data_IF_713620630950
#
_entry.id   IF_713620630950
#
_cell.length_a   1.000
_cell.length_b   1.000
_cell.length_c   1.000
_cell.angle_alpha   90.00
_cell.angle_beta   90.00
_cell.angle_gamma   90.00
#
_symmetry.space_group_name_H-M   'P 1'
#
loop_
_entity.id
_entity.type
_entity.pdbx_description
1 polymer ?
#
# COMPACT_ATOMS: atom_id res chain seq x y z
N UNK A 1 12.40 0.01 13.79
CA UNK A 1 11.25 0.61 13.88
C UNK A 1 10.59 0.98 12.21
N UNK A 2 9.86 0.82 12.08
CA UNK A 2 8.47 1.27 10.64
C UNK A 2 8.38 2.95 10.53
N UNK A 3 8.54 3.17 9.50
CA UNK A 3 8.09 4.48 9.02
C UNK A 3 7.57 4.62 7.59
N UNK A 4 6.51 5.29 7.43
CA UNK A 4 6.52 5.79 5.86
C UNK A 4 7.12 7.28 5.24
N UNK A 5 7.65 6.70 4.18
CA UNK A 5 8.32 8.26 3.58
C UNK A 5 7.58 8.52 1.89
N UNK A 6 7.73 9.82 1.46
CA UNK A 6 7.54 9.39 0.39
C UNK A 6 8.75 9.04 -0.67
N UNK A 7 7.67 8.52 -2.13
CA UNK A 7 8.92 7.99 -2.58
C UNK A 7 9.44 9.25 -3.84
N UNK A 8 10.96 8.49 -3.71
CA UNK A 8 12.17 9.14 -4.66
C UNK A 8 12.72 8.21 -5.48
N UNK A 9 13.97 8.95 -6.31
CA UNK A 9 14.29 8.61 -7.49
C UNK A 9 15.14 7.72 -7.16
N UNK A 10 15.58 7.26 -5.65
CA UNK A 10 16.27 6.00 -5.47
C UNK A 10 15.84 4.92 -5.62
N UNK A 11 14.42 4.98 -5.45
CA UNK A 11 13.70 3.89 -5.43
C UNK A 11 13.34 2.94 -6.39
N UNK A 12 13.56 3.69 -7.35
CA UNK A 12 13.12 3.17 -8.83
C UNK A 12 13.82 1.54 -8.89
N UNK A 13 14.78 1.41 -8.40
CA UNK A 13 14.82 -0.23 -8.66
C UNK A 13 13.83 -1.18 -7.89
N UNK A 14 13.70 -0.66 -6.83
CA UNK A 14 12.48 -1.49 -6.11
C UNK A 14 11.14 -2.06 -6.77
N UNK A 15 10.85 -0.55 -6.99
CA UNK A 15 9.47 0.01 -8.05
C UNK A 15 9.66 -1.26 -9.22
N UNK A 16 10.54 -1.12 -9.56
CA UNK A 16 11.17 -1.86 -11.26
C UNK A 16 11.09 -3.21 -10.53
N UNK A 17 11.48 -3.86 -9.79
CA UNK A 17 11.26 -5.33 -8.86
C UNK A 17 9.65 -5.61 -9.11
N UNK A 18 8.97 -4.57 -8.12
CA UNK A 18 8.25 -5.22 -7.77
C UNK A 18 6.52 -4.88 -8.32
N UNK A 19 6.85 -4.32 -9.45
CA UNK A 19 5.91 -3.79 -10.05
C UNK A 19 5.65 -4.91 -11.16
N UNK A 20 6.89 -5.47 -11.50
CA UNK A 20 6.88 -6.69 -12.45
C UNK A 20 6.87 -7.70 -11.87
N UNK A 21 6.73 -8.13 -10.52
CA UNK A 21 6.67 -9.51 -10.15
C UNK A 21 5.12 -10.27 -10.38
N UNK A 22 5.79 -10.93 -11.94
CA UNK A 22 4.44 -11.79 -11.84
C UNK A 22 3.58 -12.22 -11.04
N UNK A 23 3.74 -12.84 -10.11
CA UNK A 23 2.95 -13.46 -8.76
C UNK A 23 2.15 -12.09 -8.16
N UNK A 24 2.81 -11.17 -8.29
CA UNK A 24 1.49 -10.08 -7.82
C UNK A 24 0.12 -9.54 -8.48
N UNK A 25 0.48 -10.15 -10.01
CA UNK A 25 -0.37 -9.29 -11.22
C UNK A 25 -1.92 -9.88 -10.72
N UNK A 26 -2.15 -11.08 -9.77
CA UNK A 26 -3.14 -11.36 -10.03
C UNK A 26 -4.12 -10.76 -8.78
N UNK A 27 -3.31 -10.33 -7.88
CA UNK A 27 -3.88 -8.90 -6.47
C UNK A 27 -3.53 -7.87 -7.12
N UNK A 28 -3.23 -7.24 -8.07
CA UNK A 28 -3.17 -6.03 -8.52
C UNK A 28 -3.79 -5.60 -9.71
N UNK A 29 -3.67 -4.34 -10.19
CA UNK A 29 -4.02 -3.61 -11.46
C UNK A 29 -3.64 -3.61 -12.38
N UNK A 30 -2.31 -3.94 -12.23
CA UNK A 30 -1.11 -4.09 -13.54
C UNK A 30 -1.49 -5.03 -14.56
N UNK A 31 -1.52 -4.70 -15.51
CA UNK A 31 -1.77 -5.48 -16.89
C UNK A 31 -0.72 -5.68 -17.93
N UNK A 32 -0.07 -5.25 -17.37
CA UNK A 32 1.35 -5.42 -18.74
C UNK A 32 3.09 -4.89 -17.74
N UNK A 33 3.82 -5.61 -17.90
CA UNK A 33 5.25 -5.36 -17.18
C UNK A 33 5.43 -3.79 -17.59
N UNK A 34 6.14 -2.74 -16.81
CA UNK A 34 6.84 -1.67 -16.59
C UNK A 34 7.95 -1.10 -16.98
N UNK A 35 8.25 -0.43 -17.89
CA UNK A 35 9.60 0.04 -18.27
C UNK A 35 10.35 0.84 -16.72
N UNK A 36 11.64 0.80 -16.76
CA UNK A 36 12.41 2.09 -16.02
C UNK A 36 11.83 3.31 -16.28
N UNK A 37 11.73 3.34 -17.58
CA UNK A 37 11.30 4.90 -18.33
C UNK A 37 10.30 5.24 -17.50
N UNK A 38 9.11 4.50 -17.06
CA UNK A 38 7.75 4.77 -16.88
C UNK A 38 7.60 4.71 -15.75
N UNK A 39 8.56 3.96 -14.76
CA UNK A 39 8.61 4.33 -13.54
C UNK A 39 9.62 5.62 -12.77
N UNK A 40 10.52 5.81 -13.92
CA UNK A 40 10.98 7.23 -13.44
C UNK A 40 10.10 8.16 -14.18
N UNK A 41 9.67 8.27 -15.26
CA UNK A 41 8.53 9.70 -15.16
C UNK A 41 7.35 9.52 -14.22
N UNK A 42 6.81 8.18 -13.78
CA UNK A 42 5.82 8.14 -12.35
C UNK A 42 6.78 8.83 -11.21
N UNK A 43 8.00 8.59 -10.85
CA UNK A 43 8.76 9.12 -9.64
C UNK A 43 8.55 11.00 -9.88
N UNK A 44 8.92 11.31 -10.99
CA UNK A 44 9.50 12.76 -11.52
C UNK A 44 8.09 13.38 -11.46
N UNK A 45 6.81 12.95 -12.07
CA UNK A 45 5.56 13.55 -11.58
C UNK A 45 4.83 13.33 -10.85
N UNK A 46 5.46 12.53 -9.65
CA UNK A 46 4.37 12.41 -8.39
C UNK A 46 4.92 13.84 -7.63
N UNK A 47 3.81 14.79 -7.17
CA UNK A 47 3.71 15.55 -5.92
C UNK A 47 3.59 15.44 -5.02
N UNK A 48 2.90 13.79 -4.31
CA UNK A 48 2.93 13.43 -3.15
C UNK A 48 2.04 14.24 -2.58
N UNK A 49 1.31 14.76 -3.16
CA UNK A 49 -0.25 15.66 -3.06
C UNK A 49 -1.24 14.77 -3.64
N UNK A 50 -1.74 13.93 -2.39
CA UNK A 50 -2.90 13.30 -3.16
C UNK A 50 -4.31 14.16 -3.60
N UNK A 51 -4.44 15.51 -3.18
CA UNK A 51 -5.43 16.15 -3.79
C UNK A 51 -5.02 16.83 -5.01
N UNK A 52 -4.29 17.07 -5.41
CA UNK A 52 -3.27 16.96 -6.89
C UNK A 52 -3.25 16.00 -7.77
N UNK A 53 -2.78 14.82 -7.11
CA UNK A 53 -1.87 13.55 -7.96
C UNK A 53 -3.55 12.60 -7.81
N UNK A 54 -4.49 12.48 -6.78
CA UNK A 54 -5.69 11.70 -6.70
C UNK A 54 -4.89 10.36 -6.17
N UNK A 55 -3.73 10.28 -5.92
CA UNK A 55 -2.81 8.93 -5.02
C UNK A 55 -2.16 9.30 -4.29
N UNK A 56 -1.55 8.66 -3.81
CA UNK A 56 -0.52 8.58 -2.69
C UNK A 56 0.11 7.73 -2.20
N UNK A 57 1.43 7.11 -3.17
CA UNK A 57 2.68 6.08 -2.57
C UNK A 57 3.46 6.64 -1.36
N UNK A 58 3.61 5.56 -0.94
CA UNK A 58 4.62 5.66 0.33
C UNK A 58 5.36 4.45 0.17
N UNK A 59 6.70 4.44 0.82
CA UNK A 59 7.33 3.86 0.90
C UNK A 59 7.31 3.19 2.34
N UNK A 60 7.51 1.95 2.65
CA UNK A 60 7.68 1.15 3.74
C UNK A 60 8.96 1.29 4.39
N UNK A 61 9.85 1.69 5.29
CA UNK A 61 10.88 1.53 5.53
C UNK A 61 11.09 1.07 7.11
N UNK A 62 11.76 0.12 7.02
CA UNK A 62 12.43 -0.36 8.81
C UNK A 62 13.72 -0.42 9.11
N UNK A 63 13.43 0.94 10.15
CA UNK A 63 15.13 1.08 10.41
C UNK A 63 15.49 -0.11 11.38
N UNK A 64 16.44 -0.83 11.55
CA UNK A 64 17.08 -1.54 12.17
C UNK A 64 18.25 -0.75 12.84
N UNK A 65 18.09 -0.94 14.29
CA UNK A 65 19.87 -0.79 14.94
C UNK A 65 20.66 -2.22 14.10
N UNK A 66 22.19 -1.71 13.77
CA UNK A 66 23.06 -2.45 13.81
C UNK A 66 23.97 -2.47 14.65
N UNK A 67 23.72 -3.41 16.25
CA UNK A 67 24.46 -3.37 17.12
C UNK A 67 25.79 -3.26 17.15
N UNK A 68 26.71 -3.24 16.06
CA UNK A 68 27.44 -3.30 15.45
C UNK A 68 28.92 -1.87 15.83
N UNK A 69 28.01 -0.99 15.37
CA UNK A 69 28.53 0.31 15.43
C UNK A 69 27.97 1.43 15.37
N UNK A 70 26.91 1.47 16.73
CA UNK A 70 26.07 2.18 16.28
C UNK A 70 24.61 3.64 15.06
N UNK A 71 25.08 2.65 14.03
CA UNK A 71 24.56 3.04 13.01
C UNK A 71 22.97 2.35 12.83
N UNK A 72 22.34 2.98 12.62
CA UNK A 72 20.94 2.86 12.15
C UNK A 72 21.17 2.55 10.43
N UNK A 73 20.70 1.36 10.45
CA UNK A 73 20.59 1.03 8.98
C UNK A 73 19.50 1.19 8.47
N UNK A 74 18.55 1.77 7.59
CA UNK A 74 17.17 1.77 6.74
C UNK A 74 17.24 0.99 5.73
N UNK A 75 16.00 -0.22 6.35
CA UNK A 75 15.80 -1.18 4.87
C UNK A 75 14.11 -0.66 4.13
N UNK A 76 14.40 -0.65 3.01
CA UNK A 76 13.12 -0.55 2.42
C UNK A 76 12.41 -2.00 1.84
N UNK A 77 11.28 -2.43 2.43
CA UNK A 77 10.46 -3.37 2.69
C UNK A 77 9.38 -3.20 1.98
N UNK A 78 9.07 -2.53 1.62
CA UNK A 78 7.73 -2.46 0.88
C UNK A 78 6.64 -1.24 0.17
N UNK A 79 5.73 -1.04 0.35
CA UNK A 79 4.90 0.40 -0.21
C UNK A 79 3.17 0.05 0.14
N UNK A 80 3.07 1.07 0.50
CA UNK A 80 1.38 1.14 0.76
C UNK A 80 1.14 2.72 -0.10
N UNK A 81 -0.54 2.24 -0.41
CA UNK A 81 -0.93 3.37 -1.37
C UNK A 81 -2.07 4.14 -0.68
N UNK A 82 -2.64 4.95 -0.58
CA UNK A 82 -4.24 5.46 -0.97
C UNK A 82 -4.11 6.00 -2.29
N UNK A 83 -5.44 5.45 -2.98
CA UNK A 83 -5.82 5.71 -4.56
C UNK A 83 -7.68 5.88 -4.52
N UNK A 84 -7.97 6.36 -5.58
CA UNK A 84 -9.67 6.70 -6.25
C UNK A 84 -9.65 7.91 -4.99
N UNK A 85 -8.78 8.51 -4.36
CA UNK A 85 -9.59 9.50 -3.82
C UNK A 85 -10.52 9.77 -4.26
N UNK A 86 -11.30 10.16 -3.04
CA UNK A 86 -12.79 11.19 -3.63
C UNK A 86 -12.65 12.39 -2.59
N UNK A 87 -12.11 13.19 -2.67
CA UNK A 87 -12.23 14.77 -1.68
C UNK A 87 -13.46 15.00 -1.34
N UNK A 88 -14.38 14.89 -2.46
CA UNK A 88 -15.99 15.31 -1.95
C UNK A 88 -16.29 14.41 -0.89
N UNK A 89 -16.30 13.17 -1.14
CA UNK A 89 -16.76 11.96 -0.03
C UNK A 89 -15.57 11.69 1.30
N UNK A 90 -14.37 12.54 1.30
CA UNK A 90 -13.42 11.86 1.65
C UNK A 90 -13.43 10.87 2.03
N UNK A 91 -12.60 10.00 1.07
CA UNK A 91 -12.80 8.21 1.00
C UNK A 91 -11.39 7.93 0.30
N UNK A 92 -10.58 7.19 0.34
CA UNK A 92 -9.61 6.54 -0.70
C UNK A 92 -9.86 4.79 -0.28
N UNK A 93 -9.25 4.34 -1.35
CA UNK A 93 -8.70 3.07 -1.41
C UNK A 93 -7.85 2.97 -0.66
N UNK A 94 -7.12 1.82 -0.44
CA UNK A 94 -5.69 1.62 0.53
C UNK A 94 -5.18 -0.12 -0.48
N UNK A 95 -3.89 0.21 -0.52
CA UNK A 95 -3.35 -1.29 -1.62
C UNK A 95 -2.36 -0.82 -0.70
N UNK A 96 -1.53 -2.03 -0.50
CA UNK A 96 -0.20 -2.43 -0.18
C UNK A 96 0.90 -3.92 -0.28
N UNK A 97 2.05 -3.53 -1.23
CA UNK A 97 2.82 -4.92 -0.98
C UNK A 97 4.24 -4.62 0.15
N UNK A 98 4.42 -5.73 0.38
CA UNK A 98 4.99 -6.46 1.54
C UNK A 98 6.57 -7.31 0.63
N UNK A 99 7.40 -6.85 0.33
CA UNK A 99 8.92 -7.39 0.33
C UNK A 99 8.46 -8.62 0.66
N UNK A 100 8.93 -9.77 0.40
CA UNK A 100 8.90 -11.30 0.26
C UNK A 100 9.52 -11.63 1.83
N UNK A 101 10.87 -11.18 1.58
CA UNK A 101 11.80 -11.07 2.85
C UNK A 101 10.94 -10.52 4.29
N UNK A 102 10.36 -9.33 3.83
CA UNK A 102 9.56 -8.79 5.35
C UNK A 102 8.14 -9.12 5.89
N UNK A 103 7.83 -10.18 5.06
CA UNK A 103 6.48 -10.69 5.10
C UNK A 103 6.52 -11.32 6.62
N UNK A 104 5.20 -12.20 7.38
CA UNK A 104 5.31 -12.91 8.68
C UNK A 104 5.78 -12.17 9.41
N UNK A 105 6.42 -11.03 9.96
CA UNK A 105 6.74 -9.79 10.63
C UNK A 105 6.11 -9.03 11.40
N UNK A 106 5.11 -9.43 10.79
CA UNK A 106 3.63 -7.70 11.25
C UNK A 106 4.04 -6.47 10.71
N UNK A 107 5.10 -6.65 9.32
CA UNK A 107 5.35 -5.29 8.92
C UNK A 107 3.95 -4.97 8.75
N UNK A 108 3.15 -5.77 7.72
CA UNK A 108 1.76 -5.19 7.22
C UNK A 108 0.95 -4.82 7.56
N UNK A 109 1.08 -5.03 8.67
CA UNK A 109 -0.34 -4.46 10.29
C UNK A 109 -0.04 -3.28 10.87
N UNK A 110 1.59 -3.20 10.61
CA UNK A 110 2.10 -1.63 11.34
C UNK A 110 2.04 -1.10 10.43
N UNK A 111 2.39 -0.97 8.95
CA UNK A 111 1.71 -0.18 8.17
C UNK A 111 0.71 0.15 7.45
N UNK A 112 -0.05 -0.44 7.60
CA UNK A 112 -1.62 -0.09 7.48
C UNK A 112 -2.24 0.81 8.65
N UNK A 113 -1.51 0.35 10.02
CA UNK A 113 -1.60 0.95 11.07
C UNK A 113 -1.29 2.93 10.72
N UNK A 114 0.07 2.98 10.69
CA UNK A 114 0.74 4.45 10.40
C UNK A 114 0.28 4.73 9.07
N UNK A 115 -0.23 4.36 8.20
CA UNK A 115 -1.02 5.18 6.62
C UNK A 115 -2.29 5.44 7.94
N UNK A 116 -3.49 4.47 8.17
CA UNK A 116 -4.75 5.19 8.85
C UNK A 116 -4.61 6.14 9.65
N UNK A 117 -3.22 6.32 10.66
CA UNK A 117 -3.40 7.51 11.69
C UNK A 117 -2.95 8.79 10.45
N UNK A 118 -2.56 8.26 9.25
CA UNK A 118 -1.94 9.71 8.95
C UNK A 118 -3.61 10.03 7.34
N UNK A 119 -4.42 8.93 7.24
CA UNK A 119 -5.56 9.37 6.34
C UNK A 119 -6.56 10.08 7.31
N UNK A 120 -7.11 9.11 8.28
CA UNK A 120 -7.63 9.87 9.33
C UNK A 120 -7.59 10.78 10.20
N UNK A 121 -6.05 11.17 10.82
CA UNK A 121 -5.68 11.90 11.71
C UNK A 121 -5.04 13.45 10.68
N UNK A 122 -4.41 13.60 9.69
CA UNK A 122 -3.77 14.63 8.75
C UNK A 122 -4.89 14.98 7.50
N UNK A 123 -5.13 13.51 6.87
CA UNK A 123 -6.44 13.85 5.81
C UNK A 123 -7.70 13.72 6.09
N UNK A 124 -8.22 13.80 7.28
CA UNK A 124 -9.35 13.61 7.84
C UNK A 124 -10.64 13.03 6.57
N UNK A 125 -10.19 11.78 6.26
CA UNK A 125 -11.01 11.22 5.18
C UNK A 125 -11.70 10.28 6.64
N UNK A 126 -12.74 10.03 6.03
CA UNK A 126 -14.32 9.45 6.59
C UNK A 126 -14.35 7.96 6.34
N UNK A 127 -13.29 7.45 5.76
CA UNK A 127 -13.45 6.15 5.09
C UNK A 127 -12.31 5.88 4.39
N UNK A 128 -12.20 4.41 4.93
CA UNK A 128 -10.84 3.85 3.89
C UNK A 128 -11.23 2.35 3.51
N UNK A 129 -11.34 1.92 2.45
CA UNK A 129 -11.62 0.63 1.43
C UNK A 129 -10.39 -0.09 1.05
N UNK A 130 -10.45 -1.27 1.02
CA UNK A 130 -9.98 -2.10 -0.06
C UNK A 130 -10.80 -3.13 -0.59
N UNK A 131 -10.22 -3.58 -1.82
CA UNK A 131 -11.03 -4.90 -2.54
C UNK A 131 -9.48 -6.24 -2.34
N UNK A 132 -10.30 -7.06 -1.77
CA UNK A 132 -9.54 -7.98 -1.52
C UNK A 132 -10.21 -9.36 -2.10
N UNK A 133 -9.51 -9.98 -3.02
CA UNK A 133 -9.74 -11.44 -3.65
C UNK A 133 -9.91 -12.61 -2.60
N UNK A 134 -11.14 -13.15 -2.39
CA UNK A 134 -11.27 -13.86 -1.52
C UNK A 134 -10.35 -15.41 -1.38
N UNK A 135 -9.36 -15.44 -2.51
CA UNK A 135 -8.19 -16.23 -2.69
C UNK A 135 -7.18 -15.81 -1.39
N UNK A 136 -7.23 -14.00 -0.90
CA UNK A 136 -5.87 -13.75 -0.49
C UNK A 136 -6.43 -13.54 0.86
N UNK A 137 -6.26 -14.64 1.74
CA UNK A 137 -6.59 -14.61 3.21
C UNK A 137 -5.63 -14.04 4.09
N UNK A 138 -4.39 -13.94 3.74
CA UNK A 138 -3.55 -13.28 4.37
C UNK A 138 -4.03 -11.68 4.51
N UNK A 139 -3.45 -11.09 3.39
CA UNK A 139 -4.55 -9.15 3.33
C UNK A 139 -5.84 -9.45 3.92
N UNK A 140 -6.76 -10.60 3.66
CA UNK A 140 -7.85 -9.90 4.47
C UNK A 140 -8.05 -10.11 5.98
N UNK A 141 -6.92 -10.99 6.47
CA UNK A 141 -6.80 -11.14 8.29
C UNK A 141 -5.89 -9.68 8.62
N UNK A 142 -5.45 -9.51 8.16
CA UNK A 142 -4.21 -7.95 8.34
C UNK A 142 -5.65 -6.86 8.37
N UNK A 143 -6.78 -6.86 7.14
CA UNK A 143 -7.39 -5.99 6.94
C UNK A 143 -8.37 -5.94 8.40
N UNK A 144 -8.87 -7.23 9.05
CA UNK A 144 -9.58 -7.74 10.05
C UNK A 144 -8.93 -6.79 11.32
N UNK A 145 -7.64 -7.37 11.47
CA UNK A 145 -7.17 -6.94 12.66
C UNK A 145 -6.68 -5.74 13.22
N UNK A 146 -6.74 -5.12 11.96
CA UNK A 146 -7.32 -3.49 11.92
C UNK A 146 -8.33 -2.63 11.86
N UNK A 147 -9.70 -3.89 12.14
CA UNK A 147 -11.19 -3.17 12.49
C UNK A 147 -11.51 -2.58 10.99
N UNK A 148 -11.48 -3.36 10.29
CA UNK A 148 -12.01 -2.83 8.79
C UNK A 148 -13.14 -4.33 8.76
N UNK A 149 -14.24 -4.11 8.07
CA UNK A 149 -15.10 -5.08 8.05
C UNK A 149 -15.98 -5.22 6.81
N UNK A 150 -16.10 -6.48 6.30
CA UNK A 150 -16.14 -6.98 5.56
C UNK A 150 -17.83 -6.67 4.81
N UNK A 151 -17.76 -5.21 4.12
CA UNK A 151 -19.49 -4.96 3.25
C UNK A 151 -20.40 -5.49 2.13
N UNK A 152 -19.61 -5.40 1.26
CA UNK A 152 -19.90 -6.32 0.01
C UNK A 152 -19.03 -7.45 -0.57
N UNK A 153 -19.91 -8.40 -1.05
CA UNK A 153 -19.35 -9.23 -2.48
C UNK A 153 -19.30 -8.64 -3.78
N UNK A 154 -18.17 -9.16 -4.42
CA UNK A 154 -17.90 -8.64 -5.59
C UNK A 154 -17.68 -9.44 -6.65
N UNK A 155 -18.90 -10.07 -7.15
CA UNK A 155 -18.56 -11.55 -8.04
C UNK A 155 -17.78 -10.98 -9.51
N UNK A 156 -16.87 -12.26 -9.67
CA UNK A 156 -16.16 -12.12 -10.78
C UNK A 156 -15.23 -10.35 -11.16
N UNK A 157 -14.86 -10.38 -9.91
CA UNK A 157 -13.93 -8.61 -9.94
C UNK A 157 -12.78 -8.77 -10.17
N UNK A 158 -11.89 -9.97 -9.67
CA UNK A 158 -10.69 -9.82 -10.01
C UNK A 158 -10.35 -11.15 -11.19
N UNK A 159 -8.89 -11.00 -11.50
CA UNK A 159 -8.90 -12.63 -12.62
C UNK A 159 -8.89 -13.37 -12.36
N UNK A 160 -9.00 -14.01 -10.56
CA UNK A 160 -9.04 -15.65 -9.84
C UNK A 160 -10.71 -15.08 -9.21
N UNK A 161 -11.26 -14.19 -9.57
CA UNK A 161 -13.10 -14.52 -9.28
C UNK A 161 -13.42 -13.45 -8.22
N UNK A 162 -14.30 -13.62 -7.63
CA UNK A 162 -14.46 -12.77 -6.27
C UNK A 162 -13.75 -12.09 -5.69
N UNK A 163 -14.13 -10.57 -5.12
CA UNK A 163 -13.42 -10.18 -4.04
C UNK A 163 -14.31 -10.23 -3.27
N UNK A 164 -14.21 -8.98 -2.14
CA UNK A 164 -15.19 -8.67 -0.99
C UNK A 164 -14.50 -7.61 -0.52
N UNK A 165 -15.97 -6.48 -0.77
CA UNK A 165 -15.27 -4.81 -0.61
C UNK A 165 -14.91 -4.66 1.40
N UNK A 166 -13.58 -4.48 1.87
CA UNK A 166 -13.91 -3.97 3.02
C UNK A 166 -13.70 -2.35 3.67
N UNK A 167 -14.07 -2.32 4.52
CA UNK A 167 -14.19 -0.69 4.78
C UNK A 167 -13.90 -0.68 6.05
N UNK A 168 -13.46 0.90 6.64
CA UNK A 168 -13.02 0.93 7.56
C UNK A 168 -13.16 2.37 7.73
N UNK A 169 -14.52 2.74 8.75
CA UNK A 169 -14.58 4.72 8.89
C UNK A 169 -14.17 5.05 9.85
N UNK A 170 -13.97 6.27 10.12
CA UNK A 170 -13.43 7.43 11.04
C UNK A 170 -14.66 7.24 11.89
N UNK A 171 -14.53 7.34 13.27
CA UNK A 171 -15.62 6.99 14.38
C UNK A 171 -15.85 8.53 14.51
#
# INVERSE_FOLDING_TARGET
MLRLRKIEPSDLPFLYQWENDATMWADSDTHNPLSRHDLHQYIENTTGDIYRDGQLRLIIEDSQLLTLNSQLSTKVVGCIDLFDFDARNRKAAIGMYIAPEARGKGVGKQAVQLLLDYAFGFLHLRMVYAIISVHNTACSHIYEQMGFTPSSPLANWTLEGDAILWQKSHD
#
